data_IF_611745013306
#
_entry.id   IF_611745013306
#
_cell.length_a   1.000
_cell.length_b   1.000
_cell.length_c   1.000
_cell.angle_alpha   90.00
_cell.angle_beta   90.00
_cell.angle_gamma   90.00
#
_symmetry.space_group_name_H-M   'P 1'
#
loop_
_entity.id
_entity.type
_entity.pdbx_description
1 polymer ?
#
# COMPACT_ATOMS: atom_id res chain seq x y z
N UNK A 1 -22.93 6.91 -10.46
CA UNK A 1 -22.27 7.48 -11.47
C UNK A 1 -22.63 9.31 -12.07
N UNK A 2 -23.53 9.74 -11.61
CA UNK A 2 -23.19 11.10 -12.03
C UNK A 2 -22.75 11.98 -10.87
N UNK A 3 -22.48 11.77 -9.79
CA UNK A 3 -21.52 12.57 -9.05
C UNK A 3 -19.86 12.30 -9.02
N UNK A 4 -20.14 11.42 -9.96
CA UNK A 4 -18.15 11.14 -10.20
C UNK A 4 -18.50 11.62 -11.38
N UNK A 5 -18.87 12.07 -12.19
CA UNK A 5 -18.40 12.80 -13.12
C UNK A 5 -18.16 14.90 -12.74
N UNK A 6 -18.19 14.84 -11.68
CA UNK A 6 -17.89 16.10 -11.17
C UNK A 6 -16.87 16.30 -10.10
N UNK A 7 -16.47 15.36 -10.01
CA UNK A 7 -14.73 15.05 -9.64
C UNK A 7 -13.89 14.99 -10.84
N UNK A 8 -14.40 14.42 -11.72
CA UNK A 8 -13.49 14.52 -13.33
C UNK A 8 -13.61 15.88 -13.83
N UNK A 9 -14.20 16.84 -13.48
CA UNK A 9 -14.47 18.38 -13.85
C UNK A 9 -13.23 19.11 -12.68
N UNK A 10 -13.03 18.44 -12.02
CA UNK A 10 -11.94 19.66 -11.23
C UNK A 10 -10.57 19.64 -11.78
N UNK A 11 -10.38 19.31 -12.92
CA UNK A 11 -9.21 19.68 -13.47
C UNK A 11 -8.79 21.00 -14.31
N UNK A 12 -10.27 21.18 -14.57
CA UNK A 12 -10.64 22.66 -15.25
C UNK A 12 -10.55 23.57 -14.19
N UNK A 13 -10.21 23.87 -13.09
CA UNK A 13 -10.25 25.15 -12.43
C UNK A 13 -8.50 25.68 -12.28
N UNK A 14 -7.43 24.58 -12.63
CA UNK A 14 -6.15 24.60 -12.24
C UNK A 14 -5.27 25.31 -13.22
N UNK A 15 -5.74 26.75 -14.08
CA UNK A 15 -4.78 27.24 -14.73
C UNK A 15 -4.05 28.55 -13.14
N UNK A 16 -4.27 28.15 -11.77
CA UNK A 16 -3.82 28.96 -11.24
C UNK A 16 -2.63 28.22 -10.34
N UNK A 17 -2.16 27.20 -10.35
CA UNK A 17 -1.10 26.79 -9.89
C UNK A 17 -0.25 26.69 -10.33
N UNK A 18 1.16 27.79 -10.61
CA UNK A 18 2.16 27.78 -10.95
C UNK A 18 2.63 26.53 -12.27
N UNK A 19 3.17 26.64 -13.52
CA UNK A 19 4.12 25.63 -13.85
C UNK A 19 4.98 24.45 -12.97
N UNK A 20 4.76 23.47 -12.86
CA UNK A 20 5.78 22.49 -12.42
C UNK A 20 6.87 23.04 -13.07
N UNK A 21 8.04 23.05 -12.54
CA UNK A 21 9.34 22.89 -12.71
C UNK A 21 9.41 21.99 -13.76
N UNK A 22 10.53 22.24 -13.94
CA UNK A 22 10.72 21.04 -15.56
C UNK A 22 11.70 19.98 -14.60
N UNK A 23 10.91 18.84 -15.47
CA UNK A 23 11.15 17.24 -14.42
C UNK A 23 12.93 16.95 -14.86
N UNK A 24 13.35 16.37 -13.95
CA UNK A 24 14.70 16.19 -13.42
C UNK A 24 15.07 15.16 -13.78
N UNK A 25 14.18 14.21 -13.74
CA UNK A 25 14.07 13.01 -14.11
C UNK A 25 13.02 12.30 -15.17
N UNK A 26 13.30 11.15 -15.88
CA UNK A 26 13.00 10.69 -16.86
C UNK A 26 12.55 9.14 -16.19
N UNK A 27 13.20 8.67 -15.60
CA UNK A 27 12.71 7.10 -14.89
C UNK A 27 13.38 7.09 -13.60
N UNK A 28 12.66 6.41 -12.46
CA UNK A 28 13.56 6.47 -11.58
C UNK A 28 13.19 4.75 -11.25
N UNK A 29 14.08 3.47 -10.92
CA UNK A 29 13.99 2.55 -10.40
C UNK A 29 14.46 1.97 -9.19
N UNK A 30 13.84 0.85 -8.19
CA UNK A 30 14.83 0.57 -7.16
C UNK A 30 14.20 -0.66 -6.91
N UNK A 31 15.73 -1.68 -7.04
CA UNK A 31 15.60 -2.91 -6.89
C UNK A 31 16.40 -3.60 -5.41
N UNK A 32 15.74 -3.56 -4.17
CA UNK A 32 16.13 -4.10 -3.32
C UNK A 32 16.84 -6.04 -3.65
N UNK A 33 17.59 -6.21 -3.38
CA UNK A 33 18.66 -7.45 -3.47
C UNK A 33 18.22 -8.68 -2.18
N UNK A 34 18.34 -8.12 -1.34
CA UNK A 34 18.70 -8.44 0.33
C UNK A 34 17.29 -7.63 1.08
N UNK A 35 16.64 -8.18 1.53
CA UNK A 35 15.96 -7.73 2.99
C UNK A 35 15.70 -9.01 4.32
N UNK A 36 16.20 -8.48 5.29
CA UNK A 36 16.55 -9.47 5.90
C UNK A 36 15.99 -9.01 6.98
N UNK A 37 14.77 -9.32 8.22
CA UNK A 37 14.91 -10.83 7.86
C UNK A 37 13.80 -11.62 6.99
N UNK A 38 12.88 -10.91 6.42
CA UNK A 38 11.96 -11.38 5.59
C UNK A 38 12.65 -12.60 4.79
N UNK A 39 13.40 -12.19 3.98
CA UNK A 39 13.94 -13.24 2.51
C UNK A 39 15.28 -14.46 3.22
N UNK A 40 15.21 -14.42 4.57
CA UNK A 40 16.00 -15.68 5.09
C UNK A 40 14.79 -16.38 6.14
N UNK A 41 13.63 -16.15 6.28
CA UNK A 41 12.32 -17.12 6.73
C UNK A 41 12.28 -18.30 6.29
N UNK A 42 12.04 -19.16 6.89
CA UNK A 42 11.84 -20.88 6.46
C UNK A 42 10.67 -20.62 5.53
N UNK A 43 9.53 -20.20 6.22
CA UNK A 43 8.38 -19.98 5.23
C UNK A 43 8.05 -18.78 4.39
N UNK A 44 9.37 -17.73 4.18
CA UNK A 44 8.88 -17.04 2.78
C UNK A 44 10.19 -17.28 1.79
N UNK A 45 9.45 -17.44 0.68
CA UNK A 45 9.98 -17.70 -0.80
C UNK A 45 10.03 -16.57 -1.64
N UNK A 46 9.21 -16.02 -1.32
CA UNK A 46 8.93 -14.88 -2.16
C UNK A 46 9.66 -12.92 -1.92
N UNK A 47 9.06 -12.41 -2.46
CA UNK A 47 10.20 -11.20 -2.11
C UNK A 47 9.40 -10.62 -1.12
N UNK A 48 10.17 -10.00 0.13
CA UNK A 48 9.33 -8.72 0.52
C UNK A 48 8.36 -7.86 0.79
N UNK A 49 7.41 -7.27 2.10
CA UNK A 49 6.73 -6.05 1.46
C UNK A 49 7.12 -5.11 0.48
N UNK A 50 8.46 -4.55 1.18
CA UNK A 50 9.30 -3.63 0.43
C UNK A 50 9.65 -4.01 -0.68
N UNK A 51 10.09 -5.08 -1.11
CA UNK A 51 10.79 -5.67 -2.54
C UNK A 51 9.70 -5.73 -2.96
N UNK A 52 8.66 -6.78 -3.07
CA UNK A 52 6.93 -6.05 -3.74
C UNK A 52 6.41 -4.99 -4.16
N UNK A 53 6.81 -4.10 -2.89
CA UNK A 53 6.10 -2.73 -3.48
C UNK A 53 7.20 -2.13 -4.61
N UNK A 54 8.27 -1.91 -4.10
CA UNK A 54 9.54 -1.76 -4.96
C UNK A 54 9.29 -2.38 -6.47
N UNK A 55 8.79 -3.28 -6.71
CA UNK A 55 8.90 -4.57 -8.04
C UNK A 55 7.58 -3.60 -8.84
N UNK A 56 6.71 -3.51 -7.78
CA UNK A 56 5.06 -2.93 -8.65
C UNK A 56 5.40 -1.28 -9.24
N UNK A 57 5.76 -0.45 -8.38
CA UNK A 57 6.07 0.14 -8.12
C UNK A 57 7.13 1.09 -9.64
N UNK A 58 7.91 -0.10 -9.82
CA UNK A 58 8.98 0.15 -10.94
C UNK A 58 8.44 -0.18 -12.31
N UNK A 59 7.32 -1.07 -12.08
CA UNK A 59 6.79 -1.70 -13.43
C UNK A 59 5.98 -0.74 -14.05
N UNK A 60 4.79 -0.28 -12.77
CA UNK A 60 4.51 1.40 -13.12
C UNK A 60 5.53 2.47 -13.82
N UNK A 61 6.41 2.60 -13.23
CA UNK A 61 7.33 4.01 -13.63
C UNK A 61 7.88 3.35 -14.84
N UNK A 62 7.78 2.32 -15.58
CA UNK A 62 8.58 1.99 -16.78
C UNK A 62 6.89 1.71 -17.64
N UNK A 63 5.63 1.68 -17.11
CA UNK A 63 4.40 1.51 -18.08
C UNK A 63 4.04 3.10 -18.25
N UNK A 64 4.01 4.24 -17.47
CA UNK A 64 3.85 5.36 -17.57
C UNK A 64 5.11 6.27 -17.97
N UNK A 65 6.11 5.16 -18.13
CA UNK A 65 7.54 6.54 -18.96
C UNK A 65 7.01 6.08 -20.48
N UNK A 66 6.70 4.93 -20.96
CA UNK A 66 5.83 4.47 -22.14
C UNK A 66 4.64 5.46 -22.41
N UNK A 67 3.20 5.58 -21.95
CA UNK A 67 2.19 6.01 -21.95
C UNK A 67 2.87 7.57 -22.20
N UNK A 68 3.78 8.36 -21.47
CA UNK A 68 4.30 9.76 -21.74
C UNK A 68 4.92 9.47 -22.90
N UNK A 69 5.78 8.32 -23.45
CA UNK A 69 6.32 8.68 -24.59
C UNK A 69 5.77 8.58 -26.06
N UNK A 70 4.66 7.61 -25.77
CA UNK A 70 3.52 8.14 -26.73
C UNK A 70 2.64 8.72 -26.92
N UNK A 71 2.39 9.88 -26.00
CA UNK A 71 1.61 10.99 -25.65
C UNK A 71 2.74 12.06 -26.64
N UNK A 72 3.86 12.00 -26.18
CA UNK A 72 4.62 12.72 -26.89
C UNK A 72 4.59 12.48 -28.76
N UNK A 73 4.55 11.30 -28.78
CA UNK A 73 4.40 11.19 -30.42
C UNK A 73 3.11 11.83 -30.85
N UNK A 74 2.31 11.37 -30.70
CA UNK A 74 0.29 11.61 -30.75
C UNK A 74 0.41 13.06 -31.15
N UNK A 75 0.75 13.23 -29.74
CA UNK A 75 0.76 15.08 -29.76
C UNK A 75 1.49 15.33 -30.09
N UNK A 76 2.93 15.67 -31.02
CA UNK A 76 3.84 16.48 -31.26
C UNK A 76 3.95 17.59 -31.88
N UNK A 77 2.64 17.65 -32.97
CA UNK A 77 2.73 18.81 -33.74
C UNK A 77 1.53 20.36 -32.45
N UNK A 78 1.28 19.67 -31.56
CA UNK A 78 0.40 20.15 -31.05
C UNK A 78 0.83 21.03 -29.88
N UNK A 79 2.02 20.82 -29.40
CA UNK A 79 2.57 20.83 -28.07
C UNK A 79 2.64 22.09 -27.91
N UNK A 80 2.86 23.02 -28.33
CA UNK A 80 2.74 24.06 -27.93
C UNK A 80 1.83 25.43 -28.09
N UNK A 81 0.73 24.96 -28.49
CA UNK A 81 -0.67 25.17 -28.20
C UNK A 81 -1.45 25.08 -27.44
N UNK A 82 -1.94 25.78 -26.29
CA UNK A 82 -3.03 25.40 -25.35
C UNK A 82 -3.94 23.82 -25.17
N UNK A 83 -4.51 24.39 -26.10
CA UNK A 83 -5.14 22.75 -26.49
C UNK A 83 -4.51 21.47 -26.89
N UNK A 84 -3.45 21.70 -27.42
CA UNK A 84 -2.61 20.50 -27.28
C UNK A 84 -1.68 20.03 -26.32
N UNK A 85 -1.58 21.02 -25.40
CA UNK A 85 -1.73 20.89 -23.82
C UNK A 85 -2.38 19.82 -23.30
N UNK A 86 -3.59 20.57 -22.98
CA UNK A 86 -4.69 19.59 -22.33
C UNK A 86 -4.88 18.53 -22.97
N UNK A 87 -4.71 18.47 -24.43
CA UNK A 87 -4.98 17.45 -25.01
C UNK A 87 -4.11 15.84 -24.38
N UNK A 88 -2.72 16.26 -24.38
CA UNK A 88 -1.94 15.62 -24.15
C UNK A 88 -1.43 14.92 -22.70
N UNK A 89 -1.78 15.92 -22.01
CA UNK A 89 -2.36 15.63 -20.10
C UNK A 89 -3.45 14.78 -19.95
N UNK A 90 -4.66 15.26 -20.62
CA UNK A 90 -6.01 14.35 -20.96
C UNK A 90 -5.55 12.67 -21.07
N UNK A 91 -5.13 12.66 -22.22
CA UNK A 91 -4.37 11.45 -22.73
C UNK A 91 -3.32 10.78 -22.15
N UNK A 92 -2.50 11.38 -21.18
CA UNK A 92 -0.81 10.61 -20.57
C UNK A 92 -1.93 10.31 -18.81
N UNK A 93 -2.94 11.29 -18.40
CA UNK A 93 -3.84 11.19 -17.47
C UNK A 93 -5.08 9.32 -17.83
N UNK A 94 -5.67 9.70 -18.44
CA UNK A 94 -6.50 8.76 -18.85
C UNK A 94 -6.32 7.11 -19.30
N UNK A 95 -5.25 7.07 -20.26
CA UNK A 95 -4.16 6.00 -20.61
C UNK A 95 -3.81 5.64 -19.51
N UNK A 96 -2.92 6.45 -18.29
CA UNK A 96 -2.52 5.88 -16.88
C UNK A 96 -3.58 5.24 -16.22
N UNK A 97 -4.80 6.20 -16.14
CA UNK A 97 -5.88 5.29 -15.47
C UNK A 97 -6.07 4.01 -16.05
N UNK A 98 -6.62 3.86 -17.03
CA UNK A 98 -7.09 2.77 -17.64
C UNK A 98 -5.53 1.44 -17.48
N UNK A 99 -4.45 1.71 -17.97
CA UNK A 99 -3.29 1.05 -17.40
C UNK A 99 -3.27 0.60 -15.98
N UNK A 100 -3.89 1.49 -15.21
CA UNK A 100 -3.73 1.26 -13.74
C UNK A 100 -4.79 0.40 -13.34
N UNK A 101 -5.96 0.45 -13.97
CA UNK A 101 -7.38 -0.16 -13.63
C UNK A 101 -7.41 -1.34 -14.18
N UNK A 102 -6.64 -1.71 -15.42
CA UNK A 102 -6.46 -3.13 -16.24
C UNK A 102 -5.45 -4.27 -16.04
N UNK A 103 -4.53 -3.17 -15.91
CA UNK A 103 -3.25 -4.04 -15.74
C UNK A 103 -2.99 -4.31 -14.25
N UNK A 104 -3.58 -3.73 -13.41
CA UNK A 104 -3.26 -4.13 -11.35
C UNK A 104 -3.59 -5.98 -11.86
N UNK A 105 -4.87 -6.09 -12.69
CA UNK A 105 -5.37 -7.53 -12.25
C UNK A 105 -4.42 -8.36 -12.91
N UNK A 106 -3.64 -7.89 -14.14
CA UNK A 106 -2.83 -9.12 -14.71
C UNK A 106 -1.37 -9.78 -13.68
N UNK A 107 -1.48 -11.13 -14.14
CA UNK A 107 -0.43 -11.70 -13.06
C UNK A 107 1.07 -11.69 -13.43
N UNK A 108 1.43 -10.19 -13.00
CA UNK A 108 2.56 -9.67 -12.98
C UNK A 108 2.63 -8.66 -11.85
N UNK A 109 3.91 -8.09 -11.72
CA UNK A 109 4.38 -7.31 -10.38
C UNK A 109 3.43 -5.85 -10.40
N UNK A 110 2.39 -5.75 -11.08
CA UNK A 110 1.65 -4.87 -10.70
C UNK A 110 0.39 -4.83 -8.88
N UNK A 111 -0.41 -4.02 -9.21
CA UNK A 111 -1.64 -4.07 -7.95
C UNK A 111 -1.91 -5.12 -7.41
N UNK A 112 -2.37 -6.12 -8.29
CA UNK A 112 -3.03 -7.32 -7.33
C UNK A 112 -1.83 -8.26 -6.62
N UNK A 113 -1.47 -8.35 -7.64
CA UNK A 113 0.02 -9.33 -7.07
C UNK A 113 1.17 -8.66 -5.99
N UNK A 114 0.87 -7.67 -5.54
CA UNK A 114 1.72 -6.87 -4.13
C UNK A 114 0.53 -7.00 -3.45
N UNK A 115 -0.63 -7.03 -3.73
CA UNK A 115 -1.62 -6.74 -2.97
C UNK A 115 -1.50 -8.47 -1.75
N UNK A 116 -1.55 -9.33 -2.48
CA UNK A 116 -1.23 -11.15 -2.34
C UNK A 116 0.06 -10.84 -1.77
N UNK A 117 1.33 -10.55 -2.45
CA UNK A 117 2.38 -10.63 -1.37
C UNK A 117 2.26 -9.92 -0.49
N UNK A 118 1.74 -9.17 0.04
CA UNK A 118 1.67 -8.40 1.54
C UNK A 118 1.11 -9.37 2.38
N UNK A 119 -0.18 -9.93 2.80
CA UNK A 119 -0.55 -11.30 2.85
C UNK A 119 -0.01 -12.56 3.00
N UNK A 120 1.02 -12.79 2.20
CA UNK A 120 2.15 -13.91 1.56
C UNK A 120 3.07 -13.54 3.01
N UNK A 121 3.67 -12.34 3.33
CA UNK A 121 4.88 -11.64 3.83
C UNK A 121 4.28 -11.74 5.45
N UNK A 122 2.89 -11.39 5.57
CA UNK A 122 2.50 -11.62 7.14
C UNK A 122 2.38 -12.77 7.42
N UNK A 123 2.00 -14.05 6.80
CA UNK A 123 1.63 -15.00 6.75
C UNK A 123 3.11 -15.57 7.29
N UNK A 124 3.72 -15.39 6.68
CA UNK A 124 5.05 -15.96 6.42
C UNK A 124 6.25 -15.70 7.84
N UNK A 125 5.79 -14.24 8.10
CA UNK A 125 6.15 -13.65 9.38
C UNK A 125 5.88 -14.16 10.51
N UNK A 126 4.91 -14.91 10.30
CA UNK A 126 4.00 -16.09 11.78
C UNK A 126 4.90 -17.39 11.36
N UNK A 127 5.11 -17.86 10.55
CA UNK A 127 5.67 -18.95 10.49
C UNK A 127 4.72 -20.15 9.28
N UNK A 128 3.86 -19.34 8.45
CA UNK A 128 2.85 -20.05 7.85
C UNK A 128 3.62 -19.88 5.74
N UNK A 129 3.55 -21.14 5.65
CA UNK A 129 4.22 -21.11 4.38
C UNK A 129 2.85 -20.76 3.10
N UNK A 130 3.08 -20.03 2.02
CA UNK A 130 1.91 -19.70 1.54
C UNK A 130 1.97 -19.29 0.29
N UNK A 131 1.28 -19.03 -0.92
CA UNK A 131 1.34 -19.20 -2.29
C UNK A 131 0.18 -17.77 -2.53
N UNK A 132 1.01 -16.88 -3.35
CA UNK A 132 0.70 -15.81 -4.38
C UNK A 132 -0.44 -16.56 -5.82
N UNK A 133 -1.28 -16.40 -5.61
CA UNK A 133 -1.94 -16.95 -6.79
C UNK A 133 -2.59 -16.07 -7.75
N UNK A 134 -1.64 -14.73 -7.49
CA UNK A 134 -1.64 -13.82 -8.87
C UNK A 134 -0.43 -13.48 -9.39
N UNK A 135 0.34 -14.60 -9.96
CA UNK A 135 1.20 -14.68 -10.71
C UNK A 135 1.55 -15.58 -11.70
N UNK A 136 2.62 -15.27 -12.93
CA UNK A 136 2.22 -15.91 -14.40
C UNK A 136 2.71 -17.16 -14.25
N UNK A 137 3.62 -17.92 -13.06
CA UNK A 137 4.20 -19.45 -13.02
C UNK A 137 2.84 -19.83 -12.27
N UNK A 138 2.24 -19.37 -11.72
CA UNK A 138 1.07 -20.02 -10.31
C UNK A 138 -0.45 -20.05 -10.94
N UNK A 139 -1.49 -19.92 -10.34
CA UNK A 139 -2.85 -19.04 -10.48
C UNK A 139 -2.93 -17.63 -11.30
N UNK A 140 -4.44 -17.52 -11.65
CA UNK A 140 -4.78 -15.88 -11.78
C UNK A 140 -5.77 -15.65 -11.55
N UNK A 141 -5.97 -15.82 -10.36
CA UNK A 141 -7.47 -15.91 -9.72
C UNK A 141 -7.22 -14.51 -8.30
N UNK A 142 -6.58 -13.99 -7.90
CA UNK A 142 -6.01 -13.31 -7.26
C UNK A 142 -6.35 -13.50 -5.23
N UNK A 143 -5.83 -15.21 -5.55
CA UNK A 143 -6.18 -15.68 -3.90
C UNK A 143 -4.89 -15.72 -3.26
N UNK A 144 -4.54 -16.16 -1.96
CA UNK A 144 -3.71 -16.39 -1.38
C UNK A 144 -4.00 -18.03 -0.75
N UNK A 145 -3.16 -18.65 -1.06
CA UNK A 145 -3.36 -20.73 -0.72
C UNK A 145 -2.11 -21.03 -0.28
N UNK A 146 -2.34 -22.33 0.68
CA UNK A 146 -1.35 -22.88 0.82
C UNK A 146 -1.47 -23.26 2.51
N UNK A 147 -3.04 -23.34 3.06
CA UNK A 147 -2.74 -23.22 4.71
C UNK A 147 -4.26 -24.25 4.71
N UNK A 148 -4.02 -24.92 5.33
CA UNK A 148 -4.73 -26.19 6.53
C UNK A 148 -5.76 -24.98 6.93
N UNK A 149 -6.88 -26.02 7.34
CA UNK A 149 -7.62 -25.23 8.09
C UNK A 149 -7.18 -25.73 9.64
N UNK A 150 -6.48 -27.09 9.70
CA UNK A 150 -5.25 -27.14 10.72
C UNK A 150 -4.57 -25.72 11.16
N UNK A 151 -4.28 -25.19 10.32
CA UNK A 151 -3.06 -24.59 10.53
C UNK A 151 -4.06 -22.57 10.54
N UNK A 152 -5.04 -22.59 10.21
CA UNK A 152 -5.49 -21.70 10.18
C UNK A 152 -6.61 -22.02 11.58
N UNK A 153 -6.98 -22.42 12.24
CA UNK A 153 -7.21 -23.27 13.43
C UNK A 153 -6.10 -22.85 14.28
N UNK A 154 -5.03 -23.65 14.23
CA UNK A 154 -3.63 -22.86 15.07
C UNK A 154 -3.52 -21.10 15.20
N UNK A 155 -3.64 -20.88 13.96
CA UNK A 155 -3.22 -19.25 13.59
C UNK A 155 -4.16 -18.65 14.86
N UNK A 156 -5.67 -18.57 14.64
CA UNK A 156 -6.99 -18.00 15.10
C UNK A 156 -6.63 -18.27 16.62
N UNK A 157 -6.03 -19.48 17.36
CA UNK A 157 -6.22 -19.61 18.61
C UNK A 157 -5.02 -19.03 19.20
N UNK A 158 -3.91 -19.11 18.58
CA UNK A 158 -2.26 -18.88 19.39
C UNK A 158 -1.68 -17.24 18.97
N UNK A 159 -2.44 -16.77 17.95
CA UNK A 159 -1.86 -15.49 17.56
C UNK A 159 -3.08 -14.79 16.41
N UNK A 160 -3.85 -14.61 17.73
CA UNK A 160 -5.32 -13.87 16.37
C UNK A 160 -4.62 -12.33 15.83
N UNK A 161 -3.93 -11.82 16.92
CA UNK A 161 -3.33 -10.46 15.96
C UNK A 161 -2.74 -10.73 14.48
N UNK A 162 -1.53 -11.65 14.60
CA UNK A 162 -0.77 -11.80 13.44
C UNK A 162 -2.29 -12.48 12.00
N UNK A 163 -2.94 -13.63 12.60
CA UNK A 163 -4.57 -13.26 11.51
C UNK A 163 -5.18 -12.36 11.33
N UNK A 164 -5.89 -11.73 12.02
CA UNK A 164 -6.30 -10.23 11.92
C UNK A 164 -5.05 -9.28 10.97
N UNK A 165 -3.67 -9.42 11.21
CA UNK A 165 -3.38 -8.60 10.30
C UNK A 165 -2.74 -9.00 8.88
N UNK A 166 -2.89 -10.15 8.52
CA UNK A 166 -2.48 -10.95 7.27
C UNK A 166 -3.97 -10.69 6.91
N UNK A 167 -4.92 -10.66 7.61
CA UNK A 167 -6.49 -9.88 6.58
C UNK A 167 -6.18 -8.77 5.69
N UNK A 168 -5.83 -7.77 6.58
CA UNK A 168 -5.87 -6.44 5.61
C UNK A 168 -4.77 -6.33 5.21
N UNK A 169 -3.37 -6.85 5.22
CA UNK A 169 -2.27 -6.15 4.78
C UNK A 169 -2.47 -6.60 3.05
N UNK A 170 -3.40 -6.95 2.37
CA UNK A 170 -3.20 -6.51 1.28
C UNK A 170 -3.70 -5.03 0.75
N UNK A 171 -4.68 -4.60 1.57
CA UNK A 171 -5.04 -3.32 1.43
C UNK A 171 -3.91 -2.17 2.21
N UNK A 172 -3.00 -2.59 2.53
CA UNK A 172 -2.21 -1.96 3.37
C UNK A 172 -1.03 -1.64 2.16
N UNK A 173 -0.96 -2.83 1.21
CA UNK A 173 0.19 -2.40 -0.17
C UNK A 173 -0.28 -1.47 -1.25
N UNK A 174 -1.54 -0.61 -1.39
CA UNK A 174 -1.88 0.13 -1.97
C UNK A 174 -2.32 1.78 -1.24
N UNK A 175 -1.79 1.37 0.05
CA UNK A 175 -1.50 2.79 0.80
C UNK A 175 0.00 2.91 0.85
N UNK A 176 0.73 1.83 0.90
CA UNK A 176 1.87 2.09 0.92
C UNK A 176 2.91 2.34 -0.36
N UNK A 177 2.10 1.59 -1.34
CA UNK A 177 2.95 2.58 -2.74
C UNK A 177 2.30 3.94 -3.24
N UNK A 178 0.93 3.90 -2.55
CA UNK A 178 0.61 5.79 -2.97
C UNK A 178 1.26 6.49 -1.61
N UNK A 179 2.24 6.02 -1.00
CA UNK A 179 2.85 7.08 -0.18
C UNK A 179 4.18 7.13 -0.04
N UNK A 180 4.75 5.98 -0.85
CA UNK A 180 6.17 6.20 -1.23
C UNK A 180 6.04 7.01 -2.84
N UNK A 181 5.57 6.49 -3.03
CA UNK A 181 5.72 7.63 -5.04
C UNK A 181 5.53 8.30 -4.47
N UNK A 182 4.06 9.14 -3.94
CA UNK A 182 3.54 10.40 -3.79
C UNK A 182 5.00 11.67 -3.28
N UNK A 183 5.41 10.43 -2.09
CA UNK A 183 6.74 11.43 -1.05
C UNK A 183 7.93 11.10 -1.90
N UNK A 184 8.11 10.60 -2.88
CA UNK A 184 9.22 10.33 -3.62
C UNK A 184 9.00 11.50 -4.84
N UNK A 185 7.84 11.37 -5.48
CA UNK A 185 7.61 12.66 -6.88
C UNK A 185 7.67 14.14 -5.74
N UNK A 186 7.25 14.19 -5.20
CA UNK A 186 7.65 15.06 -4.10
C UNK A 186 9.05 15.64 -4.45
N UNK A 187 9.67 14.70 -3.93
CA UNK A 187 11.37 15.12 -3.45
C UNK A 187 11.95 15.18 -5.00
N UNK A 188 12.00 14.32 -5.96
CA UNK A 188 12.24 13.95 -7.37
C UNK A 188 11.34 14.45 -8.34
N UNK A 189 11.40 15.43 -8.92
CA UNK A 189 10.68 16.06 -9.90
C UNK A 189 10.73 15.21 -11.04
N UNK A 190 9.58 14.74 -11.74
CA UNK A 190 9.84 13.54 -12.90
C UNK A 190 9.00 14.54 -13.89
N UNK A 191 9.11 13.94 -14.90
CA UNK A 191 8.66 14.50 -16.95
C UNK A 191 7.41 14.04 -16.98
N UNK A 192 6.90 12.84 -15.80
CA UNK A 192 5.82 12.76 -15.99
C UNK A 192 5.36 11.89 -14.44
N UNK A 193 4.51 11.98 -14.36
CA UNK A 193 3.63 11.66 -12.85
C UNK A 193 2.60 10.46 -12.69
N UNK A 194 2.51 9.70 -11.34
CA UNK A 194 1.94 8.61 -11.53
C UNK A 194 0.48 9.04 -10.79
N UNK A 195 -0.04 9.93 -10.79
CA UNK A 195 -1.31 11.10 -10.27
C UNK A 195 -2.29 10.09 -10.66
N UNK A 196 -2.70 9.52 -11.85
CA UNK A 196 -3.84 8.27 -11.72
C UNK A 196 -3.86 7.40 -11.08
N UNK A 197 -2.44 6.55 -11.00
CA UNK A 197 -2.40 5.40 -10.21
C UNK A 197 -2.55 5.84 -8.89
N UNK A 198 -2.93 7.02 -8.46
CA UNK A 198 -3.18 7.56 -7.00
C UNK A 198 -4.48 7.33 -6.59
N UNK A 199 -5.18 7.69 -7.68
CA UNK A 199 -6.36 7.82 -8.12
C UNK A 199 -7.16 6.05 -7.87
N UNK A 200 -6.38 5.32 -8.81
CA UNK A 200 -6.48 3.80 -8.71
C UNK A 200 -6.37 3.32 -7.68
N UNK A 201 -5.24 3.48 -6.80
CA UNK A 201 -5.39 3.11 -5.30
C UNK A 201 -6.14 3.69 -4.47
N UNK A 202 -6.69 4.71 -4.39
CA UNK A 202 -7.59 5.26 -3.24
C UNK A 202 -9.51 4.76 -3.97
N UNK A 203 -9.52 4.67 -5.09
CA UNK A 203 -10.64 3.58 -5.66
C UNK A 203 -10.58 2.23 -5.15
N UNK A 204 -9.33 1.69 -5.23
CA UNK A 204 -9.62 0.28 -5.30
C UNK A 204 -9.48 -0.03 -3.53
N UNK A 205 -9.11 0.75 -2.90
CA UNK A 205 -9.37 0.42 -1.55
C UNK A 205 -11.11 0.51 -1.10
N UNK A 206 -11.59 1.87 -1.85
CA UNK A 206 -12.88 2.36 -1.45
C UNK A 206 -13.48 1.34 -1.91
N UNK A 207 -13.33 0.75 -3.24
CA UNK A 207 -13.99 -0.26 -4.06
C UNK A 207 -14.19 -1.91 -3.27
N UNK A 208 -12.90 -1.98 -2.32
CA UNK A 208 -12.88 -3.14 -1.43
C UNK A 208 -13.92 -3.08 0.08
N UNK A 209 -14.11 -1.80 0.57
CA UNK A 209 -14.31 -1.74 1.50
C UNK A 209 -16.56 -1.42 0.84
N UNK A 210 -16.10 -0.83 -0.26
CA UNK A 210 -18.30 -1.18 -0.87
C UNK A 210 -18.46 -2.36 -1.55
N UNK A 211 -17.58 -3.61 -1.71
CA UNK A 211 -17.81 -5.06 -1.84
C UNK A 211 -18.06 -5.44 -0.43
N UNK A 212 -17.16 -5.44 0.48
CA UNK A 212 -17.32 -5.98 1.48
C UNK A 212 -18.44 -5.32 2.75
N UNK A 213 -19.28 -4.49 2.08
CA UNK A 213 -20.44 -3.65 3.02
C UNK A 213 -21.76 -4.23 1.79
N UNK A 214 -21.67 -4.88 0.96
CA UNK A 214 -22.57 -5.05 0.51
C UNK A 214 -23.19 -6.69 0.26
N UNK A 215 -24.21 -6.58 -0.60
CA UNK A 215 -24.74 -7.94 -0.52
C UNK A 215 -23.88 -8.63 -1.85
N UNK A 216 -23.25 -8.24 -2.80
CA UNK A 216 -22.14 -9.18 -3.41
C UNK A 216 -21.19 -10.05 -2.53
N UNK A 217 -20.75 -9.00 -1.10
CA UNK A 217 -20.50 -10.05 -0.78
C UNK A 217 -20.69 -11.40 -0.19
N UNK A 218 -22.18 -11.33 0.44
CA UNK A 218 -22.72 -12.54 0.83
C UNK A 218 -23.06 -13.36 -0.50
N UNK A 219 -23.27 -13.05 -2.15
CA UNK A 219 -23.36 -13.48 -2.71
C UNK A 219 -22.14 -14.43 -3.02
N UNK A 220 -20.83 -13.58 -2.90
CA UNK A 220 -19.39 -14.12 -2.87
C UNK A 220 -19.20 -15.62 -2.04
N UNK A 221 -19.51 -15.05 -1.17
CA UNK A 221 -19.62 -16.67 -0.30
C UNK A 221 -20.63 -18.27 -0.30
N UNK A 222 -21.33 -17.90 -1.50
CA UNK A 222 -22.34 -19.12 -1.79
C UNK A 222 -21.55 -19.45 -3.33
N UNK A 223 -21.65 -18.09 -3.95
CA UNK A 223 -21.13 -18.83 -5.66
C UNK A 223 -19.59 -18.78 -6.01
N UNK A 224 -18.85 -18.68 -5.04
CA UNK A 224 -17.10 -19.25 -4.76
C UNK A 224 -16.65 -20.63 -4.45
N UNK A 225 -17.24 -20.98 -3.35
CA UNK A 225 -17.06 -22.20 -2.72
C UNK A 225 -17.34 -23.38 -4.22
N UNK A 226 -18.31 -23.34 -4.66
CA UNK A 226 -18.30 -24.39 -6.17
C UNK A 226 -17.48 -24.09 -7.00
N UNK A 227 -16.53 -23.28 -7.30
CA UNK A 227 -15.87 -23.27 -7.69
C UNK A 227 -13.82 -23.42 -7.27
N UNK A 228 -13.88 -23.98 -5.73
CA UNK A 228 -13.09 -23.73 -5.01
C UNK A 228 -12.81 -25.29 -4.86
N UNK A 229 -11.01 -25.28 -4.91
CA UNK A 229 -10.80 -26.90 -4.66
C UNK A 229 -11.23 -27.54 -3.53
N UNK A 230 -11.67 -28.91 -3.37
CA UNK A 230 -12.23 -29.16 -2.47
C UNK A 230 -10.94 -29.77 -1.46
N UNK A 231 -9.83 -29.45 -1.38
CA UNK A 231 -8.87 -29.56 -0.27
C UNK A 231 -8.47 -28.22 0.01
N UNK A 232 -8.68 -28.04 1.31
CA UNK A 232 -8.53 -26.75 2.07
C UNK A 232 -7.52 -25.70 1.90
N UNK A 233 -5.99 -27.31 1.73
CA UNK A 233 -4.74 -26.02 1.28
C UNK A 233 -4.83 -25.39 -0.17
N UNK A 234 -5.60 -25.76 -1.15
CA UNK A 234 -5.65 -25.33 -2.17
C UNK A 234 -6.83 -24.19 -2.50
N UNK A 235 -7.77 -23.48 -1.38
CA UNK A 235 -8.67 -22.69 -1.46
C UNK A 235 -7.57 -21.51 -0.72
N UNK A 236 -8.36 -19.84 -0.98
CA UNK A 236 -8.23 -19.24 -0.64
C UNK A 236 -8.50 -18.97 0.83
N UNK A 237 -7.03 -18.21 1.66
CA UNK A 237 -6.77 -18.76 3.11
C UNK A 237 -7.91 -17.30 3.86
N UNK A 238 -8.44 -16.46 3.46
CA UNK A 238 -9.56 -15.56 3.85
C UNK A 238 -10.33 -15.48 3.46
N UNK A 239 -10.68 -15.09 1.65
CA UNK A 239 -11.99 -15.60 1.19
C UNK A 239 -11.86 -14.17 0.73
N UNK A 240 -13.11 -13.32 1.51
CA UNK A 240 -13.47 -11.90 1.55
C UNK A 240 -12.52 -11.19 2.76
N UNK A 241 -11.47 -10.64 2.55
CA UNK A 241 -10.68 -10.11 3.88
C UNK A 241 -10.95 -9.51 4.59
N UNK A 242 -12.04 -8.16 4.38
CA UNK A 242 -11.96 -7.37 5.15
C UNK A 242 -13.70 -7.90 6.32
N UNK A 243 -14.34 -8.68 5.39
CA UNK A 243 -15.36 -9.44 6.20
C UNK A 243 -14.77 -10.48 7.23
N UNK A 244 -13.67 -11.45 6.41
CA UNK A 244 -13.25 -12.37 7.55
C UNK A 244 -12.30 -11.41 8.91
N UNK A 245 -11.34 -10.59 8.73
CA UNK A 245 -10.84 -9.79 9.72
C UNK A 245 -12.05 -8.58 10.65
N UNK A 246 -13.70 -8.44 10.28
CA UNK A 246 -14.39 -8.27 11.17
C UNK A 246 -14.99 -8.98 11.86
N UNK A 247 -14.89 -10.40 11.53
CA UNK A 247 -15.77 -11.16 11.80
C UNK A 247 -14.88 -11.73 13.27
N UNK A 248 -13.69 -12.13 12.59
CA UNK A 248 -12.67 -12.25 14.23
C UNK A 248 -12.22 -11.51 14.95
N UNK A 249 -12.06 -10.40 14.84
CA UNK A 249 -11.96 -9.18 15.60
C UNK A 249 -13.07 -9.00 16.29
N UNK A 250 -14.45 -9.00 15.98
CA UNK A 250 -15.49 -9.05 16.65
C UNK A 250 -16.04 -9.99 17.91
N UNK A 251 -15.30 -11.29 17.01
CA UNK A 251 -15.56 -12.55 17.92
C UNK A 251 -14.26 -13.60 17.92
N UNK A 252 -13.04 -12.95 19.00
CA UNK A 252 -12.41 -13.54 18.82
C UNK A 252 -12.12 -14.69 19.86
N UNK A 253 -12.94 -15.21 20.71
CA UNK A 253 -12.68 -16.86 21.21
C UNK A 253 -13.80 -17.33 20.37
N UNK A 254 -14.22 -17.15 19.72
CA UNK A 254 -14.82 -18.04 18.46
C UNK A 254 -14.16 -18.99 17.63
N UNK A 255 -14.22 -20.16 17.83
CA UNK A 255 -13.18 -21.28 16.79
C UNK A 255 -13.39 -21.26 16.13
N UNK A 256 -12.13 -20.85 14.86
CA UNK A 256 -12.37 -21.09 13.60
C UNK A 256 -13.07 -21.98 12.77
N UNK A 257 -13.34 -22.90 13.17
CA UNK A 257 -13.89 -24.43 13.04
C UNK A 257 -15.44 -24.12 13.26
N UNK A 258 -15.75 -23.11 13.74
CA UNK A 258 -17.36 -22.65 13.84
C UNK A 258 -17.79 -22.01 12.57
N UNK A 259 -17.19 -21.56 11.67
CA UNK A 259 -17.43 -21.02 10.06
C UNK A 259 -18.36 -22.61 9.92
N UNK A 260 -19.33 -21.79 8.48
CA UNK A 260 -19.91 -22.79 7.76
C UNK A 260 -19.40 -24.07 7.48
N UNK A 261 -19.57 -25.21 7.24
CA UNK A 261 -19.26 -26.45 6.80
C UNK A 261 -18.81 -25.97 4.57
N UNK A 262 -17.94 -26.26 4.33
CA UNK A 262 -17.45 -26.05 3.16
C UNK A 262 -18.41 -27.10 2.31
N UNK A 263 -18.99 -26.49 1.16
CA UNK A 263 -20.31 -27.09 0.27
C UNK A 263 -19.60 -28.11 -0.21
N UNK A 264 -20.01 -29.10 -0.12
CA UNK A 264 -19.56 -30.59 -0.92
C UNK A 264 -18.09 -30.61 -0.88
N UNK A 265 -17.49 -30.83 0.30
CA UNK A 265 -16.15 -30.26 0.54
C UNK A 265 -15.82 -30.76 1.86
N UNK A 266 -14.44 -30.84 2.35
CA UNK A 266 -13.93 -31.01 3.45
C UNK A 266 -14.08 -29.79 4.07
N UNK A 267 -14.13 -29.47 5.90
CA UNK A 267 -13.24 -28.59 6.73
C UNK A 267 -14.60 -27.43 6.30
N UNK A 268 -14.12 -25.88 6.35
CA UNK A 268 -15.10 -24.68 6.76
C UNK A 268 -14.97 -24.13 5.50
N UNK A 269 -16.41 -23.29 4.99
CA UNK A 269 -16.29 -22.07 4.21
C UNK A 269 -15.63 -20.72 4.28
N UNK A 270 -14.01 -20.64 4.39
CA UNK A 270 -13.23 -19.22 4.79
C UNK A 270 -13.96 -17.86 4.42
N UNK A 271 -14.94 -18.12 3.48
CA UNK A 271 -14.98 -17.04 3.22
C UNK A 271 -16.89 -16.25 4.13
N UNK A 272 -16.48 -14.97 4.87
CA UNK A 272 -17.70 -14.79 5.78
C UNK A 272 -18.42 -13.35 4.70
N UNK A 273 -19.78 -13.41 4.74
CA UNK A 273 -20.46 -12.36 4.17
C UNK A 273 -20.80 -11.15 5.26
N UNK A 274 -21.19 -10.02 4.32
CA UNK A 274 -21.71 -8.96 5.56
C UNK A 274 -22.55 -9.20 6.29
N UNK A 275 -23.75 -9.97 5.85
CA UNK A 275 -24.76 -10.65 6.25
C UNK A 275 -24.55 -11.40 8.03
N UNK A 276 -23.35 -12.07 7.64
CA UNK A 276 -22.85 -13.20 8.69
C UNK A 276 -21.98 -12.07 10.11
N UNK A 277 -21.90 -10.87 9.81
CA UNK A 277 -21.38 -10.53 10.83
C UNK A 277 -22.18 -9.78 11.62
N UNK A 278 -21.90 -9.49 13.17
CA UNK A 278 -22.41 -9.12 14.27
C UNK A 278 -23.66 -7.37 13.71
N UNK A 279 -24.29 -7.14 14.10
CA UNK A 279 -24.82 -5.72 13.89
C UNK A 279 -24.17 -4.80 13.97
N UNK A 280 -22.97 -5.05 15.35
CA UNK A 280 -21.94 -3.90 15.70
C UNK A 280 -20.91 -4.08 14.59
N UNK A 281 -20.50 -5.57 14.39
CA UNK A 281 -19.61 -5.21 13.19
C UNK A 281 -19.72 -5.14 11.94
N UNK A 282 -21.33 -5.02 11.62
CA UNK A 282 -22.00 -4.21 10.34
C UNK A 282 -21.64 -3.12 10.59
N UNK A 283 -21.76 -2.07 11.61
CA UNK A 283 -21.92 -0.66 11.96
C UNK A 283 -20.62 -0.70 11.30
N UNK A 284 -19.68 -1.20 12.42
CA UNK A 284 -18.00 -0.76 12.15
C UNK A 284 -17.67 -0.76 10.93
N UNK A 285 -17.79 -1.90 10.17
CA UNK A 285 -17.16 -1.90 8.87
C UNK A 285 -17.81 -0.83 7.53
N UNK A 286 -19.21 -0.54 7.66
CA UNK A 286 -19.49 0.65 7.62
C UNK A 286 -18.96 1.80 7.39
N UNK A 287 -18.46 2.37 9.51
CA UNK A 287 -17.49 3.11 9.42
C UNK A 287 -16.11 3.00 8.80
N UNK A 288 -15.44 2.07 8.73
CA UNK A 288 -14.33 1.85 8.01
C UNK A 288 -14.12 2.59 6.47
N UNK A 289 -15.75 1.56 5.81
CA UNK A 289 -15.75 2.32 4.66
C UNK A 289 -15.60 4.10 3.80
N UNK A 290 -16.55 4.62 4.99
CA UNK A 290 -16.48 5.75 5.36
C UNK A 290 -15.40 6.32 5.38
N UNK A 291 -14.43 5.82 5.72
CA UNK A 291 -12.85 6.27 6.81
C UNK A 291 -11.86 6.30 5.42
N UNK A 292 -12.39 4.96 4.62
CA UNK A 292 -11.71 5.19 3.98
C UNK A 292 -11.21 5.88 2.01
N UNK A 293 -12.57 7.20 2.56
CA UNK A 293 -12.69 8.01 1.42
C UNK A 293 -11.65 9.17 1.73
N UNK A 294 -10.65 8.85 3.00
CA UNK A 294 -9.93 9.71 3.01
C UNK A 294 -8.40 9.85 2.62
N UNK A 295 -8.16 8.79 1.95
CA UNK A 295 -7.13 8.00 0.87
C UNK A 295 -7.30 9.05 -0.33
N UNK A 296 -8.76 9.67 -0.46
CA UNK A 296 -9.04 10.69 -1.66
C UNK A 296 -8.28 12.12 -1.35
N UNK A 297 -7.85 12.33 -0.02
CA UNK A 297 -7.50 13.63 0.19
C UNK A 297 -6.67 13.54 -0.10
N UNK A 298 -5.95 13.40 -1.59
CA UNK A 298 -4.30 14.13 -1.69
C UNK A 298 -4.61 14.76 -3.17
N UNK A 299 -3.92 15.99 -3.41
CA UNK A 299 -4.00 16.75 -4.29
C UNK A 299 -3.44 16.45 -5.58
N UNK A 300 -2.40 15.57 -4.65
CA UNK A 300 -1.72 14.59 -6.57
C UNK A 300 -2.51 13.57 -6.93
N UNK A 301 -3.69 13.47 -6.83
CA UNK A 301 -4.78 12.85 -7.61
C UNK A 301 -4.84 13.92 -8.22
N UNK A 302 -5.09 14.64 -8.01
CA UNK A 302 -5.59 16.11 -8.87
C UNK A 302 -4.43 16.75 -9.94
N UNK A 303 -3.01 16.15 -10.33
CA UNK A 303 -2.01 16.77 -10.77
C UNK A 303 -1.07 17.85 -10.32
N UNK A 304 -1.93 17.72 -8.56
CA UNK A 304 -0.87 18.64 -7.63
C UNK A 304 0.18 18.17 -7.23
N UNK A 305 1.65 17.76 -7.46
CA UNK A 305 2.47 16.76 -6.80
C UNK A 305 3.38 18.24 -6.00
N UNK A 306 3.19 18.93 -5.65
CA UNK A 306 3.95 19.65 -4.59
C UNK A 306 3.28 21.61 -5.12
N UNK A 307 2.86 22.36 -3.47
CA UNK A 307 2.50 24.01 -4.01
C UNK A 307 3.92 24.54 -3.14
N UNK A 308 4.42 25.41 -3.82
CA UNK A 308 5.51 26.41 -3.63
C UNK A 308 5.04 27.66 -2.95
N UNK A 309 5.21 27.91 -1.91
CA UNK A 309 5.18 28.92 -1.06
C UNK A 309 6.09 29.93 -1.11
N UNK A 310 7.41 29.76 -1.39
CA UNK A 310 8.75 30.46 -1.93
C UNK A 310 9.96 29.89 -2.68
N UNK A 311 11.27 30.09 -3.60
CA UNK A 311 12.01 29.64 -3.93
C UNK A 311 12.77 28.83 -3.02
N UNK A 312 12.79 29.05 -1.89
CA UNK A 312 12.83 27.75 -0.69
C UNK A 312 12.24 27.26 -0.14
N UNK A 313 11.12 26.97 -0.34
CA UNK A 313 9.57 26.23 0.54
C UNK A 313 8.85 26.04 -0.14
N UNK A 314 8.79 24.48 -0.36
CA UNK A 314 7.71 23.89 -0.82
C UNK A 314 7.09 22.30 0.10
N UNK A 315 5.93 22.44 -0.10
CA UNK A 315 5.06 21.38 0.65
C UNK A 315 4.08 20.38 -0.30
N UNK A 316 3.53 19.73 0.35
CA UNK A 316 2.53 18.94 -0.29
C UNK A 316 1.66 18.45 1.24
N UNK A 317 0.43 18.06 1.25
CA UNK A 317 -0.51 17.57 2.28
C UNK A 317 -1.24 16.05 2.12
N UNK A 318 -1.09 15.09 2.17
CA UNK A 318 -2.40 14.34 1.65
C UNK A 318 -2.33 13.45 2.80
N UNK A 319 -3.48 12.96 3.06
CA UNK A 319 -3.88 12.01 4.18
C UNK A 319 -4.40 10.12 3.81
N UNK A 320 -4.05 9.46 4.53
CA UNK A 320 -4.36 8.22 4.20
C UNK A 320 -5.05 7.34 5.41
N UNK A 321 -5.64 6.58 5.31
CA UNK A 321 -6.41 5.34 5.87
C UNK A 321 -5.60 4.37 5.87
N UNK A 322 -5.57 3.26 6.99
CA UNK A 322 -5.36 2.42 6.43
C UNK A 322 -5.87 1.05 7.49
N UNK A 323 -6.50 -0.11 7.23
CA UNK A 323 -7.11 -1.11 8.06
C UNK A 323 -6.05 -1.86 8.67
N UNK A 324 -5.98 -1.57 10.06
CA UNK A 324 -4.50 -2.56 10.62
C UNK A 324 -5.76 -3.76 11.82
N UNK A 325 -4.76 -4.38 12.44
CA UNK A 325 -5.66 -5.88 12.84
C UNK A 325 -5.87 -5.55 14.36
N UNK A 326 -5.67 -4.27 14.81
CA UNK A 326 -6.51 -3.54 16.03
C UNK A 326 -7.45 -2.38 15.69
N UNK A 327 -7.87 -2.04 14.20
CA UNK A 327 -8.43 -1.50 13.92
C UNK A 327 -8.07 -0.42 12.91
N UNK A 328 -7.58 0.93 13.26
CA UNK A 328 -7.29 1.38 11.88
C UNK A 328 -6.25 2.48 12.53
N UNK A 329 -5.26 2.91 11.30
CA UNK A 329 -4.63 4.07 11.28
C UNK A 329 -4.97 4.90 10.47
N UNK A 330 -5.01 6.04 10.74
CA UNK A 330 -5.53 7.62 9.79
C UNK A 330 -4.19 8.36 10.11
N UNK A 331 -3.46 8.57 9.08
CA UNK A 331 -2.45 9.46 9.17
C UNK A 331 -2.27 10.90 7.67
N UNK A 332 -1.95 12.17 8.50
CA UNK A 332 -1.86 12.78 7.73
C UNK A 332 -0.11 12.96 7.73
N UNK A 333 0.35 12.91 6.04
CA UNK A 333 1.65 13.16 5.93
C UNK A 333 2.07 14.58 4.98
N UNK A 334 3.09 15.43 5.63
CA UNK A 334 3.27 16.79 4.92
C UNK A 334 5.45 16.52 4.78
N UNK A 335 5.00 15.87 3.55
CA UNK A 335 6.62 16.53 2.62
C UNK A 335 7.07 17.73 2.12
N UNK A 336 7.84 18.48 2.82
CA UNK A 336 8.36 19.41 2.35
C UNK A 336 9.36 19.42 2.18
N UNK A 337 10.33 20.53 1.85
CA UNK A 337 11.56 21.35 1.59
C UNK A 337 11.56 22.54 2.04
N UNK A 338 12.75 22.47 2.34
CA UNK A 338 13.70 23.75 3.01
C UNK A 338 14.87 24.06 2.62
N UNK A 339 15.10 24.84 1.30
CA UNK A 339 16.17 25.34 1.06
C UNK A 339 17.12 23.79 -0.02
N UNK A 340 17.84 23.12 0.30
CA UNK A 340 18.53 22.12 0.10
C UNK A 340 17.79 20.72 0.80
N UNK A 341 17.29 20.90 1.72
CA UNK A 341 16.48 19.81 2.86
C UNK A 341 15.15 19.13 2.56
N UNK A 342 15.16 18.10 1.88
CA UNK A 342 14.15 17.46 1.94
C UNK A 342 13.78 16.53 3.29
N UNK A 343 11.91 16.65 3.97
CA UNK A 343 11.78 16.35 5.08
C UNK A 343 10.57 15.83 4.77
N UNK A 344 10.54 15.08 5.91
CA UNK A 344 8.45 14.36 5.98
C UNK A 344 8.39 14.57 7.43
N UNK A 345 7.27 15.19 7.33
CA UNK A 345 6.51 14.67 8.80
C UNK A 345 5.10 14.27 8.74
N UNK A 346 4.89 13.40 9.94
CA UNK A 346 3.44 12.58 9.98
C UNK A 346 3.05 12.72 11.26
N UNK A 347 1.37 13.31 10.90
CA UNK A 347 0.52 12.65 12.27
C UNK A 347 -0.17 11.59 12.26
N UNK A 348 -0.33 10.62 12.93
CA UNK A 348 -1.30 9.37 12.99
C UNK A 348 -1.88 9.42 14.13
N UNK A 349 -3.45 8.70 13.90
CA UNK A 349 -4.43 8.55 15.13
C UNK A 349 -4.47 7.50 14.77
N UNK A 350 -4.11 6.38 15.46
CA UNK A 350 -4.38 4.80 16.13
C UNK A 350 -5.68 4.40 16.70
N UNK A 351 -6.51 4.16 15.75
CA UNK A 351 -8.13 3.25 16.34
C UNK A 351 -8.18 2.66 16.75
N UNK A 352 -8.38 1.94 17.87
CA UNK A 352 -9.28 0.65 17.98
C UNK A 352 -10.58 0.71 18.30
N UNK A 353 -11.25 -0.42 19.13
CA UNK A 353 -12.97 -0.21 19.33
C UNK A 353 -13.55 0.86 19.86
N UNK A 354 -12.59 1.61 20.84
CA UNK A 354 -13.18 2.50 21.38
C UNK A 354 -12.19 3.56 21.87
N UNK A 355 -10.95 3.39 21.64
CA UNK A 355 -10.10 4.48 21.90
C UNK A 355 -9.18 4.94 21.10
N UNK A 356 -8.54 5.70 21.13
CA UNK A 356 -7.47 6.38 19.95
C UNK A 356 -6.45 6.84 20.59
N UNK A 357 -5.11 6.51 19.87
CA UNK A 357 -3.47 6.51 20.28
C UNK A 357 -3.19 7.57 19.08
N UNK A 358 -1.89 8.05 19.64
CA UNK A 358 -0.95 9.02 18.34
C UNK A 358 0.21 8.54 17.83
N UNK A 359 0.75 8.59 16.84
CA UNK A 359 2.18 8.87 16.57
C UNK A 359 2.56 9.98 15.55
N UNK A 360 3.65 10.20 15.84
CA UNK A 360 4.55 11.09 14.90
C UNK A 360 5.54 10.79 13.99
N UNK A 361 5.76 11.07 12.93
CA UNK A 361 6.89 10.35 11.91
C UNK A 361 7.26 12.31 11.54
N UNK A 362 8.79 11.55 11.90
CA UNK A 362 10.23 12.91 11.18
C UNK A 362 10.71 12.12 10.09
N UNK A 363 11.10 12.67 9.06
CA UNK A 363 11.87 12.22 8.29
C UNK A 363 13.12 13.21 7.38
N UNK A 364 14.52 12.38 7.10
CA UNK A 364 14.99 13.44 6.15
C UNK A 364 15.59 12.84 5.02
N UNK A 365 15.63 13.00 3.67
CA UNK A 365 15.52 12.52 2.83
C UNK A 365 16.82 12.65 1.83
N UNK A 366 17.78 11.87 1.58
CA UNK A 366 18.60 12.58 0.06
C UNK A 366 19.64 13.92 0.62
N UNK A 367 19.83 13.44 2.23
CA UNK A 367 20.91 14.66 2.47
C UNK A 367 22.39 14.38 2.01
N UNK A 368 23.03 15.27 1.59
CA UNK A 368 24.29 14.95 0.89
C UNK A 368 25.28 15.80 1.70
N UNK A 369 25.77 15.07 2.89
CA UNK A 369 26.42 16.30 4.00
C UNK A 369 27.86 16.08 3.05
N UNK A 370 29.10 15.49 2.14
CA UNK A 370 29.81 14.90 2.37
C UNK A 370 30.00 15.97 0.92
N UNK A 371 31.28 16.50 0.54
CA UNK A 371 31.81 17.62 -0.50
C UNK A 371 31.36 16.95 -1.55
N UNK A 372 32.14 15.69 -1.78
CA UNK A 372 31.91 14.73 -3.21
C UNK A 372 30.42 14.76 -3.81
N UNK A 373 29.51 15.06 -2.87
CA UNK A 373 28.13 14.59 -3.26
C UNK A 373 27.50 12.82 -3.53
N UNK A 374 29.10 12.12 -3.61
CA UNK A 374 28.42 10.67 -4.14
C UNK A 374 27.66 10.15 -2.99
N UNK A 375 27.32 10.40 -1.51
CA UNK A 375 26.42 9.38 -0.49
C UNK A 375 25.42 10.70 -0.13
N UNK A 376 24.39 9.76 -0.77
CA UNK A 376 23.16 10.20 0.07
C UNK A 376 22.45 9.99 1.01
N UNK A 377 21.97 10.55 2.41
CA UNK A 377 21.97 9.98 3.62
C UNK A 377 20.51 10.33 3.57
N UNK A 378 19.78 8.81 4.43
CA UNK A 378 18.12 9.32 4.91
C UNK A 378 18.36 8.90 6.22
N UNK A 379 17.38 9.23 7.25
CA UNK A 379 17.27 9.06 8.42
C UNK A 379 15.23 9.33 8.49
N UNK A 380 14.42 8.01 8.79
CA UNK A 380 13.31 8.32 9.80
C UNK A 380 13.21 7.70 10.72
N UNK A 381 12.23 8.14 11.83
CA UNK A 381 11.81 8.16 13.05
C UNK A 381 10.33 8.40 13.07
N UNK A 382 9.82 6.93 13.67
CA UNK A 382 8.18 6.93 13.96
C UNK A 382 8.84 6.66 15.38
N UNK A 383 7.68 7.15 15.89
CA UNK A 383 6.63 7.38 17.62
C UNK A 383 5.89 7.43 17.47
N UNK A 384 4.92 5.73 18.36
CA UNK A 384 3.66 5.89 18.43
C UNK A 384 3.23 5.18 19.98
N UNK A 385 2.13 5.92 20.39
CA UNK A 385 1.52 5.23 21.57
C UNK A 385 0.45 4.42 20.43
N UNK A 386 0.43 2.97 21.02
CA UNK A 386 -0.74 2.09 20.20
C UNK A 386 -1.48 1.12 21.47
N UNK A 387 -2.64 0.63 20.76
CA UNK A 387 -2.57 -0.74 21.60
C UNK A 387 -1.68 -1.57 22.42
N UNK A 388 -2.12 -1.47 23.75
CA UNK A 388 -0.92 -2.32 24.62
C UNK A 388 -0.54 -3.69 24.05
N UNK A 389 -1.38 -4.44 23.92
CA UNK A 389 -1.52 -5.83 23.53
C UNK A 389 -1.83 -5.92 21.86
N UNK A 390 -1.94 -4.75 21.26
CA UNK A 390 -2.14 -4.42 19.70
C UNK A 390 -4.15 -5.70 19.62
N UNK A 391 -4.49 -5.24 20.49
CA UNK A 391 -5.80 -5.61 20.63
C UNK A 391 -6.93 -4.87 20.19
N UNK A 392 -7.84 -5.40 19.67
CA UNK A 392 -9.08 -4.32 19.12
C UNK A 392 -10.00 -3.88 20.45
N UNK A 393 -9.65 -4.48 21.87
CA UNK A 393 -10.27 -4.46 23.16
C UNK A 393 -9.09 -4.05 23.58
N UNK A 394 -8.36 -2.86 24.18
CA UNK A 394 -7.24 -2.86 24.27
C UNK A 394 -7.86 -1.07 25.22
N UNK A 395 -7.81 -1.03 26.46
CA UNK A 395 -7.64 -0.11 26.91
C UNK A 395 -6.79 0.96 27.11
N UNK A 396 -6.18 0.25 26.81
CA UNK A 396 -4.43 1.55 27.44
C UNK A 396 -3.93 1.31 26.53
N UNK A 397 -2.55 1.97 26.15
CA UNK A 397 -1.74 2.32 24.95
C UNK A 397 -0.02 1.98 25.35
N UNK A 398 0.69 1.42 24.52
CA UNK A 398 2.24 0.88 24.94
C UNK A 398 2.66 1.64 24.22
N UNK A 399 3.78 2.75 24.33
CA UNK A 399 4.61 3.38 23.62
C UNK A 399 5.85 2.73 22.66
N UNK A 400 6.59 2.95 21.64
CA UNK A 400 7.08 2.48 21.12
C UNK A 400 7.51 3.15 19.93
N UNK A 401 8.42 2.52 19.14
CA UNK A 401 8.69 3.54 17.73
C UNK A 401 9.68 2.57 17.04
N UNK A 402 9.94 3.43 15.51
CA UNK A 402 10.93 2.69 14.85
C UNK A 402 12.32 3.84 14.12
N UNK A 403 13.06 3.52 14.24
CA UNK A 403 14.35 4.18 13.52
C UNK A 403 14.73 3.44 11.77
N UNK A 404 15.02 4.27 10.80
CA UNK A 404 15.40 3.71 10.06
C UNK A 404 16.88 4.34 9.04
N UNK A 405 17.83 3.48 9.27
CA UNK A 405 19.06 4.94 8.56
C UNK A 405 18.88 4.41 6.76
N UNK A 406 19.50 5.41 6.16
CA UNK A 406 19.50 4.90 4.42
C UNK A 406 20.73 5.43 4.02
N UNK A 407 21.74 4.72 2.93
CA UNK A 407 22.77 5.28 2.28
C UNK A 407 22.63 5.02 0.81
N UNK A 408 22.55 6.08 0.15
CA UNK A 408 22.58 5.37 -1.29
C UNK A 408 24.11 6.15 -1.75
N UNK A 409 25.20 5.18 -2.66
CA UNK A 409 26.37 5.71 -2.87
C UNK A 409 26.04 5.27 -4.17
N UNK A 410 26.19 6.67 -4.77
CA UNK A 410 26.57 6.82 -6.61
C UNK A 410 27.52 6.26 -7.24
N UNK A 411 26.80 4.77 -7.78
CA UNK A 411 28.44 4.10 -8.62
C UNK A 411 28.67 4.82 -10.04
N UNK A 412 28.03 5.84 -10.68
CA UNK A 412 28.13 6.68 -12.23
C UNK A 412 27.23 6.15 -12.95
N UNK A 413 26.52 6.45 -13.97
CA UNK A 413 25.79 5.68 -15.17
C UNK A 413 24.47 6.09 -14.71
N UNK A 414 24.19 7.10 -13.79
CA UNK A 414 22.67 6.49 -13.10
C UNK A 414 22.73 6.01 -11.74
N UNK A 415 23.40 4.82 -11.59
CA UNK A 415 23.16 3.92 -11.13
C UNK A 415 23.76 4.35 -9.19
N UNK A 416 23.19 3.49 -8.81
CA UNK A 416 23.74 3.94 -7.17
C UNK A 416 23.05 2.45 -6.52
N UNK A 417 24.23 2.46 -5.59
CA UNK A 417 24.06 1.45 -4.52
C UNK A 417 23.41 2.06 -3.28
N UNK A 418 22.32 1.07 -2.84
CA UNK A 418 21.24 1.44 -1.81
C UNK A 418 21.70 0.52 -0.62
N UNK A 419 21.62 1.11 0.92
CA UNK A 419 21.68 0.14 1.80
C UNK A 419 21.24 1.11 2.80
N UNK A 420 19.69 -0.19 3.43
CA UNK A 420 18.77 0.66 4.41
C UNK A 420 19.03 -0.36 5.69
N UNK A 421 19.11 0.18 6.99
CA UNK A 421 18.91 -0.62 8.37
C UNK A 421 17.99 0.27 9.33
N UNK A 422 17.62 -0.34 9.97
CA UNK A 422 16.56 0.14 11.13
C UNK A 422 16.15 -1.16 12.26
N UNK A 423 15.93 -0.17 13.32
CA UNK A 423 15.03 -1.47 14.02
C UNK A 423 13.89 -0.87 14.37
N UNK A 424 12.74 -1.59 15.15
CA UNK A 424 11.31 -1.05 15.35
C UNK A 424 10.98 -2.16 16.26
N UNK A 425 10.71 -1.10 17.55
CA UNK A 425 10.00 -1.83 18.73
C UNK A 425 9.00 -2.67 18.59
N UNK A 426 7.89 -3.33 19.59
CA UNK A 426 7.06 -4.04 18.79
C UNK A 426 5.84 -2.93 18.89
N UNK A 427 4.81 -3.37 17.84
CA UNK A 427 4.04 -2.98 17.04
C UNK A 427 3.64 -2.70 16.05
N UNK A 428 2.54 -2.24 15.59
CA UNK A 428 2.31 -2.32 13.97
C UNK A 428 3.29 -0.80 13.31
N UNK A 429 3.82 -1.18 11.81
CA UNK A 429 4.43 -0.38 11.40
C UNK A 429 4.03 -0.67 9.66
N UNK A 430 3.36 0.41 8.69
CA UNK A 430 2.65 -0.06 6.96
C UNK A 430 3.99 -0.34 6.72
N UNK A 431 4.21 -1.98 5.56
CA UNK A 431 5.42 -2.03 4.97
C UNK A 431 6.63 -2.93 5.49
N UNK A 432 5.86 -3.45 6.74
CA UNK A 432 6.42 -4.12 7.93
C UNK A 432 5.74 -5.60 8.48
N UNK A 433 5.87 -6.54 8.36
CA UNK A 433 4.88 -8.08 8.67
C UNK A 433 5.05 -8.26 10.12
N UNK A 434 6.31 -7.68 10.86
CA UNK A 434 6.07 -8.20 12.22
C UNK A 434 5.62 -6.78 13.05
N UNK A 435 4.59 -7.76 14.31
CA UNK A 435 4.11 -6.71 14.64
C UNK A 435 5.06 -7.01 16.09
N UNK A 436 6.09 -8.07 16.37
CA UNK A 436 7.23 -7.78 17.33
C UNK A 436 8.10 -7.21 17.27
N UNK A 437 9.83 -6.47 18.01
CA UNK A 437 10.82 -6.06 17.78
C UNK A 437 11.19 -6.52 16.64
N UNK A 438 11.66 -5.82 15.59
CA UNK A 438 12.67 -6.24 14.83
C UNK A 438 13.69 -5.43 14.13
N UNK A 439 14.85 -5.95 14.06
CA UNK A 439 15.89 -5.38 13.32
C UNK A 439 15.44 -5.42 11.47
N UNK A 440 15.95 -4.46 10.79
CA UNK A 440 15.87 -5.18 9.35
C UNK A 440 17.67 -4.56 8.42
N UNK A 441 17.42 -5.15 7.78
CA UNK A 441 18.81 -5.01 6.60
C UNK A 441 18.34 -5.26 5.50
N UNK A 442 18.44 -4.28 4.13
CA UNK A 442 17.71 -4.39 2.94
C UNK A 442 18.97 -3.43 2.23
N UNK A 443 19.57 -4.46 1.44
CA UNK A 443 20.74 -4.06 0.24
C UNK A 443 20.38 -4.24 -1.21
N UNK A 444 20.44 -3.01 -2.05
CA UNK A 444 19.80 -3.24 -3.07
C UNK A 444 20.66 -2.15 -4.27
N UNK A 445 20.02 -2.10 -5.09
CA UNK A 445 20.53 -0.83 -6.73
C UNK A 445 19.32 0.29 -7.12
N UNK A 446 19.94 1.26 -6.95
CA UNK A 446 18.99 1.83 -7.70
C UNK A 446 19.05 2.89 -9.11
N UNK A 447 18.72 2.83 -9.92
CA UNK A 447 18.90 3.39 -11.77
C UNK A 447 17.57 4.67 -11.85
N UNK A 448 18.80 5.46 -11.58
CA UNK A 448 17.80 7.25 -12.43
C UNK A 448 18.40 7.53 -13.68
N UNK A 449 17.71 7.50 -14.79
CA UNK A 449 17.67 8.22 -15.91
C UNK A 449 17.35 9.54 -15.65
N UNK A 450 18.41 10.52 -15.84
CA UNK A 450 18.40 12.01 -15.97
C UNK A 450 17.45 12.58 -17.18
N UNK A 451 17.24 14.13 -17.36
CA UNK A 451 16.44 14.27 -18.60
C UNK A 451 17.49 14.72 -19.59
#
# INVERSE_FOLDING_TARGET
MKKFIILLLLPFLWNLVKAQESGQYKLRLSFSLIDYPQNLGTHHLYPSMVQSTELSNDMYDVSFWGIDALGKVIFKNKKNTKGGKIARESFDYLTGFAFSYFGSELPIPLGVYNHEQYHCSVLAANGYSSVNGNWISNRWDGTVYGLTDAEMTQFKSENLGGLLYSYVSGVQSENYATQSNVIQDFYHQRTFYKNPFYLYNALYVWNYFNFSTSAQSDSVKVVAPEHEDSNPYFRDYAGADLTAWVYDMFSPDQAYTARDPFPDGEGVNRRIGFSDLTPEGQDYLLKQKKLSLLNFVNPAIFLVNRINISTDFSFLLFMQYSPTHFGNDIAVFIPFKTRSLNQLFAFHTYSNYQNSFFGIQYGLVDVKPFLNKKIALGVSVNLWNQPENQSFYDTSGKFGGSFELQANYELGKGFSANLATGYKSAGWAIGNPYLESKGNLRLGVKYNLKN
#
